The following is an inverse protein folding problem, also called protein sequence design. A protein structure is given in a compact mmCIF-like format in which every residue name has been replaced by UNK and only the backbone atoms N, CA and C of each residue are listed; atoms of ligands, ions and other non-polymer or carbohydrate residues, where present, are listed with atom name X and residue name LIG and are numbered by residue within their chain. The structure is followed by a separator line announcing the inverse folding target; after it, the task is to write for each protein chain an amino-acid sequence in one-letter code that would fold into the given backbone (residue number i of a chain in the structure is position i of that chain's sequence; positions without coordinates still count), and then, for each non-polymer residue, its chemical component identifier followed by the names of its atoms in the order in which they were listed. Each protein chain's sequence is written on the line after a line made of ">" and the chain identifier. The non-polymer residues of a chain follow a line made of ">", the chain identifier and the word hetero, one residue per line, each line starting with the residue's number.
data_IF_357943414956
#
_entry.id   IF_357943414956
#
_cell.length_a   1.000
_cell.length_b   1.000
_cell.length_c   1.000
_cell.angle_alpha   90.00
_cell.angle_beta   90.00
_cell.angle_gamma   90.00
#
_symmetry.space_group_name_H-M   'P 1'
#
loop_
_entity.id
_entity.type
_entity.pdbx_description
1 polymer ?
#
# COMPACT_ATOMS: atom_id res chain seq x y z
N UNK A 1 11.90 -1.46 2.07
CA UNK A 1 12.16 -0.64 2.98
C UNK A 1 13.43 -0.55 4.36
N UNK A 2 13.93 -1.88 4.56
CA UNK A 2 14.88 -1.87 5.41
C UNK A 2 16.55 -1.10 4.63
N UNK A 3 16.50 -1.20 3.52
CA UNK A 3 17.72 -0.21 2.99
C UNK A 3 17.78 1.03 2.94
N UNK A 4 16.35 1.35 2.52
CA UNK A 4 15.85 2.76 2.62
C UNK A 4 15.92 3.57 4.38
N UNK A 5 15.67 2.61 5.59
CA UNK A 5 15.32 3.32 6.37
C UNK A 5 16.56 3.43 6.84
N UNK A 6 18.29 3.12 6.55
CA UNK A 6 19.35 3.19 6.63
C UNK A 6 19.92 3.87 6.36
N UNK A 7 19.41 4.92 5.38
CA UNK A 7 19.89 5.85 4.47
C UNK A 7 18.99 7.27 4.73
N UNK A 8 18.11 7.45 5.35
CA UNK A 8 17.64 7.94 5.53
C UNK A 8 17.66 8.81 7.13
N UNK A 9 17.95 9.84 7.18
CA UNK A 9 17.94 10.76 8.83
C UNK A 9 16.81 10.52 9.38
N UNK A 10 16.90 10.48 10.86
CA UNK A 10 15.23 10.53 11.40
C UNK A 10 14.60 11.74 11.46
N UNK A 11 13.17 11.58 11.50
CA UNK A 11 11.95 11.87 11.21
C UNK A 11 12.22 12.43 9.51
N UNK A 12 13.01 11.11 8.63
CA UNK A 12 13.30 11.31 6.85
C UNK A 12 11.96 10.47 6.68
N UNK A 13 11.12 11.25 5.52
CA UNK A 13 10.11 10.89 4.70
C UNK A 13 10.24 10.09 3.99
N UNK A 14 9.15 9.18 3.55
CA UNK A 14 9.71 8.33 2.36
C UNK A 14 7.57 7.84 2.06
N UNK A 15 7.69 8.21 0.53
CA UNK A 15 6.48 7.42 -0.26
C UNK A 15 6.71 6.62 -0.74
N UNK A 16 6.02 5.43 -0.67
CA UNK A 16 6.43 4.04 -1.43
C UNK A 16 4.93 3.47 -2.17
N UNK A 17 5.39 3.38 -3.03
CA UNK A 17 4.57 2.20 -4.13
C UNK A 17 4.28 1.20 -3.91
N UNK A 18 2.68 0.59 -3.35
CA UNK A 18 2.30 -0.85 -2.89
C UNK A 18 2.21 -1.46 -4.23
N UNK A 19 2.84 -2.30 -4.76
CA UNK A 19 1.87 -2.89 -6.01
C UNK A 19 1.63 -4.44 -5.44
N UNK A 20 0.55 -4.85 -5.52
CA UNK A 20 -0.60 -5.93 -5.24
C UNK A 20 0.22 -7.32 -5.88
N UNK A 21 0.51 -7.04 -6.97
CA UNK A 21 0.91 -8.10 -8.22
C UNK A 21 2.46 -8.65 -7.79
N UNK A 22 3.20 -8.00 -7.00
CA UNK A 22 4.68 -8.24 -6.67
C UNK A 22 4.32 -8.99 -5.13
N UNK A 23 3.74 -8.41 -4.28
CA UNK A 23 3.78 -8.49 -2.68
C UNK A 23 2.41 -9.77 -2.65
N UNK A 24 1.66 -10.15 -3.07
CA UNK A 24 0.52 -10.85 -2.50
C UNK A 24 0.78 -12.11 -2.52
N UNK A 25 2.12 -12.56 -3.46
CA UNK A 25 2.32 -14.12 -3.84
C UNK A 25 1.52 -14.86 -5.24
N UNK A 26 1.70 -15.32 -5.95
CA UNK A 26 1.96 -16.46 -7.21
C UNK A 26 0.35 -16.89 -7.02
N UNK A 27 -0.14 -17.21 -5.89
CA UNK A 27 -1.73 -17.98 -6.02
C UNK A 27 -2.52 -17.07 -6.07
N UNK A 28 -2.17 -15.69 -5.85
CA UNK A 28 -3.24 -14.64 -6.12
C UNK A 28 -3.57 -13.38 -7.03
N UNK A 29 -2.50 -14.73 -7.73
CA UNK A 29 -2.36 -13.12 -9.70
C UNK A 29 -3.28 -14.24 -10.38
N UNK A 30 -3.80 -13.34 -10.99
CA UNK A 30 -4.91 -14.18 -12.50
C UNK A 30 -3.86 -14.58 -13.44
N UNK A 31 -4.32 -15.42 -14.55
CA UNK A 31 -4.21 -14.95 -15.76
C UNK A 31 -4.02 -13.65 -16.52
N UNK A 32 -2.61 -13.46 -17.04
CA UNK A 32 -2.45 -11.92 -17.37
C UNK A 32 -1.73 -10.99 -15.97
N UNK A 33 -1.74 -11.64 -14.83
CA UNK A 33 -0.43 -11.29 -13.65
C UNK A 33 -1.29 -9.86 -13.20
N UNK A 34 -2.61 -10.06 -13.14
CA UNK A 34 -3.76 -9.17 -12.53
C UNK A 34 -4.24 -9.75 -11.31
N UNK A 35 -4.05 -8.99 -10.49
CA UNK A 35 -4.81 -8.58 -8.88
C UNK A 35 -5.94 -8.40 -9.02
N UNK A 36 -7.19 -8.84 -8.32
CA UNK A 36 -8.60 -8.38 -9.11
C UNK A 36 -9.34 -8.41 -7.65
N UNK A 37 -9.12 -9.42 -6.49
CA UNK A 37 -9.76 -9.27 -5.38
C UNK A 37 -9.42 -8.20 -4.55
N UNK A 38 -10.24 -7.20 -3.95
CA UNK A 38 -10.11 -5.84 -3.32
C UNK A 38 -9.48 -6.51 -2.10
N UNK A 39 -9.63 -8.07 -1.54
CA UNK A 39 -9.47 -8.78 -0.04
C UNK A 39 -8.15 -8.63 -0.39
N UNK A 40 -7.23 -9.31 -1.38
CA UNK A 40 -6.05 -9.20 -1.67
C UNK A 40 -5.21 -8.25 -1.15
N UNK A 41 -5.66 -7.37 -1.48
CA UNK A 41 -5.12 -5.45 -1.98
C UNK A 41 -5.03 -5.29 -0.39
N UNK A 42 -6.11 -5.23 0.40
CA UNK A 42 -6.28 -5.34 1.49
C UNK A 42 -5.25 -5.72 2.33
N UNK A 43 -4.64 -7.43 2.14
CA UNK A 43 -4.01 -7.89 2.71
C UNK A 43 -2.57 -7.41 2.88
N UNK A 44 -2.21 -7.23 1.32
CA UNK A 44 -1.28 -6.66 0.97
C UNK A 44 -0.85 -5.66 1.69
N UNK A 45 -1.64 -4.48 1.57
CA UNK A 45 -1.60 -2.98 2.08
C UNK A 45 -1.31 -3.55 3.96
N UNK A 46 -2.16 -4.29 4.17
CA UNK A 46 -1.37 -4.80 5.69
C UNK A 46 -0.82 -5.01 6.11
N UNK A 47 -0.04 -6.14 5.46
CA UNK A 47 1.26 -7.01 5.62
C UNK A 47 2.39 -5.50 5.41
N UNK A 48 2.65 -4.96 4.75
CA UNK A 48 3.57 -4.02 4.28
C UNK A 48 3.50 -2.83 5.45
N UNK A 49 2.33 -1.71 5.90
CA UNK A 49 2.02 -1.44 7.31
C UNK A 49 2.38 -1.99 8.34
N UNK A 50 2.07 -3.33 8.41
CA UNK A 50 2.50 -4.08 9.55
C UNK A 50 4.08 -4.29 9.73
N UNK A 51 4.83 -4.51 8.47
CA UNK A 51 6.27 -4.24 8.03
C UNK A 51 6.88 -2.85 8.78
N UNK A 52 6.47 -2.06 7.76
CA UNK A 52 6.63 -0.90 8.13
C UNK A 52 7.03 -0.18 9.52
N UNK A 53 5.83 -0.43 10.65
CA UNK A 53 5.47 -0.47 11.88
C UNK A 53 7.05 -1.22 12.37
N UNK A 54 6.62 -2.39 12.27
CA UNK A 54 8.25 -3.16 12.70
C UNK A 54 9.52 -2.64 12.80
N UNK A 55 9.88 -1.50 11.47
CA UNK A 55 11.15 -1.42 11.26
C UNK A 55 10.81 0.55 12.25
N UNK A 56 9.80 0.59 12.33
CA UNK A 56 9.91 1.96 13.66
C UNK A 56 9.67 3.38 12.62
N UNK A 57 8.82 2.63 11.78
CA UNK A 57 7.96 3.76 10.58
C UNK A 57 6.78 4.36 11.15
N UNK A 58 6.57 5.29 11.39
CA UNK A 58 5.24 5.50 11.48
C UNK A 58 4.03 5.85 10.21
N UNK A 59 2.92 5.37 10.33
CA UNK A 59 2.39 5.71 8.76
C UNK A 59 1.20 7.01 8.90
N UNK A 60 1.73 7.92 7.91
CA UNK A 60 1.11 9.16 8.33
C UNK A 60 0.29 9.07 6.93
N UNK A 61 0.23 8.33 6.17
CA UNK A 61 -1.40 8.29 4.85
C UNK A 61 -1.22 6.80 4.02
N UNK A 62 -2.11 6.87 3.68
CA UNK A 62 -2.57 5.87 2.63
C UNK A 62 -3.26 6.32 1.82
N UNK A 63 -3.14 6.06 0.31
CA UNK A 63 -3.79 6.54 -1.15
C UNK A 63 -4.00 4.97 -1.66
N UNK A 64 -4.39 5.61 -3.03
CA UNK A 64 -4.35 4.83 -4.37
C UNK A 64 -3.48 5.65 -5.11
N UNK A 65 -2.53 4.88 -6.28
CA UNK A 65 -2.25 5.70 -7.55
C UNK A 65 -3.30 6.12 -8.59
N UNK A 66 -3.23 7.26 -8.93
CA UNK A 66 -3.90 7.64 -10.17
C UNK A 66 -3.93 7.19 -11.42
N UNK A 67 -3.02 6.04 -11.57
CA UNK A 67 -2.51 5.74 -12.61
C UNK A 67 -3.33 4.98 -13.13
N UNK A 68 -4.45 4.61 -13.89
CA UNK A 68 -4.55 3.20 -15.15
C UNK A 68 -3.65 2.81 -15.82
N UNK A 69 -3.03 1.93 -15.40
CA UNK A 69 -2.05 0.61 -16.08
C UNK A 69 -3.27 -0.20 -16.90
N UNK A 70 -2.45 -0.23 -18.11
CA UNK A 70 -3.11 -1.01 -19.18
C UNK A 70 -2.87 -2.48 -18.62
N UNK A 71 -2.13 -2.96 -18.03
CA UNK A 71 -2.03 -3.95 -17.16
C UNK A 71 -3.59 -4.47 -16.03
N UNK A 72 -4.34 -3.23 -15.85
CA UNK A 72 -5.29 -3.35 -14.61
C UNK A 72 -4.76 -3.57 -13.16
N UNK A 73 -3.83 -3.74 -12.98
CA UNK A 73 -3.36 -3.85 -11.21
C UNK A 73 -3.39 -2.36 -10.76
N UNK A 74 -4.01 -1.93 -9.65
CA UNK A 74 -4.32 -0.95 -9.03
C UNK A 74 -2.76 -1.05 -7.86
N UNK A 75 -2.45 0.36 -8.06
CA UNK A 75 -1.04 0.68 -6.94
C UNK A 75 -1.80 1.28 -5.84
N UNK A 76 -0.75 1.22 -5.45
CA UNK A 76 -1.26 1.98 -3.85
C UNK A 76 0.19 2.75 -3.07
N UNK A 77 -0.11 4.34 -2.68
CA UNK A 77 0.79 5.00 -2.08
C UNK A 77 0.68 5.10 -0.56
N UNK A 78 2.22 4.59 0.03
CA UNK A 78 1.99 4.85 1.79
C UNK A 78 3.06 5.76 1.78
N UNK A 79 2.80 6.53 2.48
CA UNK A 79 3.33 7.97 3.35
C UNK A 79 4.10 7.53 4.87
N UNK A 80 5.23 7.36 4.80
CA UNK A 80 5.87 6.82 6.28
C UNK A 80 6.73 7.94 6.78
N UNK A 81 7.15 7.64 8.12
CA UNK A 81 8.39 8.57 8.63
C UNK A 81 8.75 8.17 9.28
N UNK A 82 10.12 8.27 9.28
CA UNK A 82 11.27 7.31 10.28
C UNK A 82 11.39 7.70 11.56
N UNK A 83 10.92 6.89 12.71
CA UNK A 83 11.23 7.76 14.03
C UNK A 83 10.44 8.81 14.85
N UNK A 84 9.01 8.97 13.78
CA UNK A 84 8.02 10.15 14.24
C UNK A 84 7.36 10.11 15.21
N UNK A 85 7.54 8.81 16.15
CA UNK A 85 6.43 8.33 17.15
C UNK A 85 5.02 7.68 16.54
N UNK A 86 4.31 8.03 17.32
CA UNK A 86 2.58 7.37 16.37
C UNK A 86 2.92 7.68 14.86
N UNK A 87 1.96 6.68 15.02
CA UNK A 87 0.86 6.78 13.55
C UNK A 87 0.07 8.13 13.81
N UNK A 88 0.17 9.03 12.46
CA UNK A 88 -0.68 10.33 12.51
C UNK A 88 -2.50 9.86 12.00
N UNK A 89 -2.12 8.01 11.49
CA UNK A 89 -3.37 7.69 10.77
C UNK A 89 -4.05 7.06 11.95
N UNK A 90 -5.55 7.29 12.53
CA UNK A 90 -6.58 6.80 13.00
C UNK A 90 -6.72 5.80 12.23
N UNK A 91 -6.60 4.40 12.75
CA UNK A 91 -7.51 3.04 12.67
C UNK A 91 -6.71 2.74 11.06
N UNK A 92 -5.69 2.15 11.35
CA UNK A 92 -5.64 1.93 9.78
C UNK A 92 -6.09 0.62 8.97
N UNK A 93 -6.80 -0.24 9.65
CA UNK A 93 -7.78 -0.70 9.11
C UNK A 93 -8.64 -1.04 7.83
N UNK A 94 -9.73 0.36 8.77
CA UNK A 94 -10.53 1.01 7.90
C UNK A 94 -10.11 2.51 7.18
N UNK A 95 -8.98 2.84 7.24
CA UNK A 95 -8.71 3.45 6.04
C UNK A 95 -7.78 2.54 4.75
N UNK A 96 -7.43 1.48 5.36
CA UNK A 96 -7.36 0.57 3.74
C UNK A 96 -8.37 0.26 3.45
N UNK A 97 -9.66 -0.11 3.98
CA UNK A 97 -10.48 -0.43 3.69
C UNK A 97 -11.28 0.17 2.13
N UNK A 98 -10.97 1.72 3.50
CA UNK A 98 -12.13 3.21 2.55
C UNK A 98 -10.83 3.21 1.44
N UNK A 99 -9.83 3.35 1.46
CA UNK A 99 -8.90 3.16 0.07
C UNK A 99 -8.98 2.29 -0.99
N UNK A 100 -9.09 1.20 -0.24
CA UNK A 100 -9.20 -0.05 -1.47
C UNK A 100 -10.46 -0.08 -2.33
N UNK A 101 -11.57 0.33 -1.50
CA UNK A 101 -13.12 0.50 -2.00
C UNK A 101 -13.37 1.86 -3.15
N UNK A 102 -12.63 2.82 -2.66
CA UNK A 102 -12.57 3.91 -3.60
C UNK A 102 -11.90 3.29 -5.09
N UNK A 103 -10.27 3.29 -4.57
CA UNK A 103 -9.66 2.77 -5.46
C UNK A 103 -10.25 1.87 -6.97
N UNK A 104 -11.06 0.59 -6.16
CA UNK A 104 -11.77 -0.15 -6.53
C UNK A 104 -13.05 0.49 -8.00
N UNK A 105 -13.71 1.33 -6.88
CA UNK A 105 -15.02 2.09 -7.52
C UNK A 105 -14.32 3.14 -8.79
N UNK A 106 -13.20 3.93 -8.64
CA UNK A 106 -12.66 4.58 -9.31
C UNK A 106 -11.57 3.89 -11.03
N UNK A 107 -11.50 2.82 -10.46
CA UNK A 107 -10.33 2.33 -11.62
C UNK A 107 -10.61 0.95 -12.44
N UNK A 108 -11.07 0.28 -11.47
CA UNK A 108 -11.77 -0.88 -11.98
C UNK A 108 -12.95 -0.58 -13.45
N UNK A 109 -12.41 -1.41 -14.37
CA UNK A 109 -13.47 -1.35 -15.71
C UNK A 109 -14.84 -1.15 -15.76
N UNK A 110 -15.29 -0.12 -16.01
CA UNK A 110 -17.42 -0.38 -15.79
C UNK A 110 -17.29 -1.49 -16.74
N UNK A 111 -18.61 -2.70 -15.91
CA UNK A 111 -18.95 -3.60 -16.43
C UNK A 111 -19.98 -2.95 -17.91
#
# INVERSE_FOLDING_TARGET
>A
LPAVYNLIKEKGEVVALIKPQIEAGREFIQKGGVVKKAETHQMVIKKVGDKAQKMDFSIQGLTFSPLKKTSGNIEYLIYLVKNSGKDQINNFPQIIEKVVKQAHQELSPRK
#
